data_IF_405988328155
#
_entry.id   IF_405988328155
#
_cell.length_a   1.000
_cell.length_b   1.000
_cell.length_c   1.000
_cell.angle_alpha   90.00
_cell.angle_beta   90.00
_cell.angle_gamma   90.00
#
_symmetry.space_group_name_H-M   'P 1'
#
loop_
_entity.id
_entity.type
_entity.pdbx_description
1 polymer ?
#
# COMPACT_ATOMS: atom_id res chain seq x y z
N UNK A 1 -7.04 18.97 -13.50
CA UNK A 1 -5.45 19.01 -13.02
C UNK A 1 -5.16 19.61 -11.93
N UNK A 2 -4.16 18.82 -11.65
CA UNK A 2 -3.23 19.86 -10.00
C UNK A 2 -4.13 19.05 -8.65
N UNK A 3 -5.17 18.34 -8.96
CA UNK A 3 -5.64 17.70 -7.70
C UNK A 3 -5.01 16.43 -7.06
N UNK A 4 -4.17 15.86 -8.14
CA UNK A 4 -3.81 14.92 -7.31
C UNK A 4 -2.48 15.03 -6.47
N UNK A 5 -2.12 14.84 -5.42
CA UNK A 5 -1.04 14.72 -4.42
C UNK A 5 0.35 12.87 -4.55
N UNK A 6 0.92 13.11 -4.42
CA UNK A 6 1.84 11.67 -4.28
C UNK A 6 3.07 11.90 -3.03
N UNK A 7 3.11 11.40 -2.02
CA UNK A 7 4.35 11.25 -2.10
C UNK A 7 5.56 10.88 -2.63
N UNK A 8 6.74 11.74 -2.40
CA UNK A 8 7.91 11.47 -3.00
C UNK A 8 8.67 10.17 -4.02
N UNK A 9 8.27 10.21 -4.92
CA UNK A 9 8.20 8.56 -5.99
C UNK A 9 9.60 8.26 -5.59
N UNK A 10 10.85 8.87 -4.80
CA UNK A 10 11.96 8.26 -5.09
C UNK A 10 12.35 7.48 -3.39
N UNK A 11 11.52 7.97 -2.27
CA UNK A 11 11.67 7.12 -1.61
C UNK A 11 10.84 6.20 -1.01
N UNK A 12 11.67 4.81 -0.47
CA UNK A 12 11.05 3.79 -0.06
C UNK A 12 10.02 3.96 0.96
N UNK A 13 8.80 3.18 0.43
CA UNK A 13 7.58 2.58 1.39
C UNK A 13 6.44 2.22 0.57
N UNK A 14 5.34 3.13 1.08
CA UNK A 14 3.97 2.47 0.33
C UNK A 14 4.14 2.57 -0.97
N UNK A 15 4.07 4.28 -1.42
CA UNK A 15 4.73 4.82 -2.87
C UNK A 15 5.47 3.32 -3.49
N UNK A 16 6.33 3.06 -2.77
CA UNK A 16 7.17 1.96 -3.99
C UNK A 16 6.35 0.62 -4.13
N UNK A 17 5.17 0.22 -3.10
CA UNK A 17 4.53 -0.62 -3.59
C UNK A 17 3.59 -0.52 -4.67
N UNK A 18 2.94 0.82 -4.77
CA UNK A 18 2.25 1.55 -5.35
C UNK A 18 2.57 1.35 -6.64
N UNK A 19 4.03 1.97 -7.05
CA UNK A 19 4.21 1.70 -8.46
C UNK A 19 4.79 0.74 -8.82
N UNK A 20 5.04 -0.54 -8.32
CA UNK A 20 5.48 -1.19 -8.67
C UNK A 20 3.98 -1.87 -8.83
N UNK A 21 3.13 -1.74 -7.96
CA UNK A 21 1.54 -2.70 -8.52
C UNK A 21 1.52 -2.10 -10.08
N UNK A 22 1.56 -0.48 -10.19
CA UNK A 22 1.04 0.17 -11.40
C UNK A 22 1.78 -0.18 -12.46
N UNK A 23 3.35 -0.16 -12.71
CA UNK A 23 4.05 -0.91 -13.57
C UNK A 23 4.01 -2.57 -14.04
N UNK A 24 3.44 -3.24 -12.85
CA UNK A 24 3.24 -4.94 -13.40
C UNK A 24 2.04 -5.32 -13.60
N UNK A 25 0.95 -4.16 -13.31
CA UNK A 25 -0.48 -4.27 -14.04
C UNK A 25 -0.82 -4.28 -15.43
N UNK A 26 -1.19 -5.76 -16.23
CA UNK A 26 -1.25 -5.95 -17.23
C UNK A 26 -2.11 -4.71 -17.87
N UNK A 27 -3.33 -3.67 -17.26
CA UNK A 27 -4.02 -2.79 -17.74
C UNK A 27 -3.55 -1.64 -17.54
N UNK A 28 -2.11 -1.37 -16.97
CA UNK A 28 -1.44 -0.14 -16.38
C UNK A 28 -0.06 -0.32 -16.80
N UNK A 29 0.63 -0.78 -16.29
CA UNK A 29 1.77 -0.81 -17.55
C UNK A 29 3.01 0.46 -17.28
N UNK A 30 4.51 0.46 -17.67
CA UNK A 30 4.95 1.77 -17.89
C UNK A 30 4.55 2.71 -18.44
N UNK A 31 3.41 2.66 -19.34
CA UNK A 31 3.18 4.08 -19.97
C UNK A 31 1.88 4.50 -19.31
N UNK A 32 1.26 4.21 -18.25
CA UNK A 32 0.54 4.99 -17.19
C UNK A 32 0.81 5.36 -16.61
N UNK A 33 1.85 4.92 -15.91
CA UNK A 33 3.08 6.24 -15.13
C UNK A 33 3.91 7.13 -15.45
N UNK A 34 3.78 6.83 -16.89
CA UNK A 34 4.61 8.06 -17.34
C UNK A 34 3.31 9.38 -17.56
N UNK A 35 1.97 9.28 -18.41
CA UNK A 35 0.96 9.74 -17.81
C UNK A 35 0.62 10.54 -16.92
N UNK A 36 0.76 9.65 -15.64
CA UNK A 36 0.26 10.08 -14.42
C UNK A 36 1.26 10.93 -14.33
N UNK A 37 2.62 11.58 -14.42
CA UNK A 37 3.44 11.97 -13.77
C UNK A 37 3.43 13.37 -15.36
N UNK A 38 3.43 12.73 -16.16
CA UNK A 38 3.67 14.35 -17.16
C UNK A 38 2.80 14.98 -17.02
N UNK A 39 0.89 14.34 -17.81
CA UNK A 39 -0.06 14.57 -18.30
C UNK A 39 -1.23 15.30 -16.77
N UNK A 40 -0.79 14.73 -15.29
CA UNK A 40 -1.78 14.94 -14.27
C UNK A 40 -1.59 16.32 -13.36
N UNK A 41 0.02 16.60 -14.08
CA UNK A 41 -0.07 17.81 -12.53
C UNK A 41 -0.05 17.44 -11.45
N UNK A 42 0.67 16.47 -11.37
CA UNK A 42 0.75 15.83 -9.62
C UNK A 42 1.66 16.56 -8.98
N UNK A 43 1.11 16.79 -7.89
CA UNK A 43 2.14 17.35 -6.38
C UNK A 43 2.58 16.52 -5.57
N UNK A 44 4.28 16.44 -5.51
CA UNK A 44 4.99 15.53 -4.81
C UNK A 44 4.81 16.56 -3.32
N UNK A 45 4.96 15.50 -2.66
CA UNK A 45 5.26 16.12 -1.03
C UNK A 45 6.01 14.69 -0.39
N UNK A 46 7.28 15.37 0.48
CA UNK A 46 8.04 14.28 1.99
C UNK A 46 7.26 14.13 2.91
N UNK A 47 6.31 14.62 3.24
CA UNK A 47 5.81 14.61 5.00
C UNK A 47 4.14 13.79 4.14
N UNK A 48 4.14 12.64 4.90
CA UNK A 48 3.09 11.54 4.91
C UNK A 48 1.45 13.17 5.85
N UNK A 49 1.84 13.38 7.03
CA UNK A 49 0.95 14.32 7.56
C UNK A 49 1.13 15.59 6.53
N UNK A 50 1.80 16.43 6.03
CA UNK A 50 1.35 17.49 5.34
C UNK A 50 0.12 16.73 4.09
N UNK A 51 0.86 15.20 3.64
CA UNK A 51 -0.18 15.04 1.97
C UNK A 51 -1.42 14.67 3.11
N UNK A 52 -1.41 13.80 4.31
CA UNK A 52 -3.11 14.01 5.19
C UNK A 52 -4.08 15.18 5.22
N UNK A 53 -2.97 16.33 5.64
CA UNK A 53 -3.64 17.13 5.91
C UNK A 53 -4.31 18.20 4.42
N UNK A 54 -3.30 18.09 3.23
CA UNK A 54 -4.15 18.55 1.96
C UNK A 54 -5.01 17.91 1.65
N UNK A 55 -5.15 16.53 1.97
CA UNK A 55 -6.40 15.70 1.23
C UNK A 55 -7.41 16.13 1.96
N UNK A 56 -7.18 16.06 3.98
CA UNK A 56 -8.64 16.34 4.49
C UNK A 56 -8.97 18.30 4.39
N UNK A 57 -8.19 18.71 4.36
CA UNK A 57 -8.98 20.26 3.72
C UNK A 57 -9.63 20.26 2.70
N UNK A 58 -9.62 19.36 1.69
CA UNK A 58 -9.49 19.25 0.21
C UNK A 58 -9.16 19.78 -0.62
N UNK A 59 -7.27 20.59 -0.40
CA UNK A 59 -6.80 21.03 -1.33
C UNK A 59 -6.75 20.14 -2.34
N UNK A 60 -6.38 19.35 -1.96
CA UNK A 60 -6.36 17.61 -3.04
C UNK A 60 -7.59 17.11 -2.50
N UNK A 61 -7.88 16.22 -4.67
CA UNK A 61 -8.77 15.26 -4.01
C UNK A 61 -8.23 13.67 -3.90
N UNK A 62 -7.17 13.69 -4.81
CA UNK A 62 -6.54 12.04 -4.69
C UNK A 62 -5.23 11.88 -3.79
N UNK A 63 -4.95 11.30 -3.09
CA UNK A 63 -3.13 10.94 -2.41
C UNK A 63 -2.39 9.86 -2.78
N UNK A 64 -1.73 9.37 -3.16
CA UNK A 64 -0.86 8.19 -3.76
C UNK A 64 0.46 8.31 -2.66
N UNK A 65 0.24 6.46 -2.02
CA UNK A 65 1.22 6.33 -1.46
C UNK A 65 1.22 7.38 0.44
N UNK A 66 0.09 7.23 0.46
CA UNK A 66 -0.46 7.82 1.87
C UNK A 66 -0.40 6.69 2.92
N UNK A 67 0.11 7.24 4.22
CA UNK A 67 0.10 5.90 5.22
C UNK A 67 -1.12 6.35 6.77
N UNK A 68 -1.43 5.51 7.31
CA UNK A 68 -2.08 5.74 8.28
C UNK A 68 -3.53 6.51 8.18
N UNK A 69 -4.05 6.23 7.11
CA UNK A 69 -5.21 7.13 6.37
C UNK A 69 -6.17 5.95 7.99
N UNK A 70 -6.12 5.32 8.01
CA UNK A 70 -7.21 4.41 8.53
C UNK A 70 -7.33 5.60 10.01
N UNK A 71 -6.18 5.76 10.28
CA UNK A 71 -6.26 6.59 12.11
C UNK A 71 -6.36 8.17 11.20
N UNK A 72 -6.40 8.63 10.66
CA UNK A 72 -6.45 9.96 10.62
C UNK A 72 -8.33 9.91 10.15
N UNK A 73 -8.79 8.90 9.78
CA UNK A 73 -10.39 8.78 9.23
C UNK A 73 -11.04 8.06 10.72
N UNK A 74 -10.09 7.58 11.69
CA UNK A 74 -10.57 7.38 12.91
C UNK A 74 -10.87 8.71 13.99
N UNK A 75 -10.35 9.52 13.63
CA UNK A 75 -9.90 11.22 14.47
C UNK A 75 -10.54 11.22 13.98
N UNK A 76 -11.62 11.44 12.71
CA UNK A 76 -12.43 12.37 12.29
C UNK A 76 -12.23 13.12 10.86
N UNK A 77 -10.81 13.10 10.51
CA UNK A 77 -10.40 13.70 9.33
C UNK A 77 -11.55 13.04 7.99
N UNK A 78 -11.81 14.07 7.16
CA UNK A 78 -12.96 13.85 6.13
C UNK A 78 -12.06 12.84 4.87
N UNK A 79 -11.83 11.91 5.27
CA UNK A 79 -10.52 11.47 4.25
C UNK A 79 -11.44 9.74 3.68
N UNK A 80 -11.10 9.49 2.54
CA UNK A 80 -11.51 8.03 2.08
C UNK A 80 -10.28 7.28 1.49
N UNK A 81 -10.67 5.78 1.55
CA UNK A 81 -9.77 4.91 1.03
C UNK A 81 -10.32 3.90 -0.37
N UNK A 82 -10.19 3.44 -1.06
CA UNK A 82 -10.63 2.88 -1.78
C UNK A 82 -10.70 1.33 -1.09
N UNK A 83 -11.44 0.76 -1.01
CA UNK A 83 -11.69 -0.71 -0.71
C UNK A 83 -10.78 -1.86 -1.29
N UNK A 84 -9.94 -2.92 -0.90
CA UNK A 84 -9.13 -3.50 -1.43
C UNK A 84 -9.83 -4.40 -2.17
N UNK A 85 -9.65 -4.30 -3.65
CA UNK A 85 -10.36 -5.35 -4.65
C UNK A 85 -11.11 -4.73 -5.29
N UNK A 86 -11.64 -2.87 -4.95
CA UNK A 86 -12.87 -2.56 -5.60
C UNK A 86 -12.48 -2.17 -6.90
N UNK A 87 -11.04 -1.32 -7.25
CA UNK A 87 -10.82 -1.47 -8.64
C UNK A 87 -10.87 -1.83 -9.85
N UNK A 88 -11.29 -1.50 -10.88
CA UNK A 88 -11.45 -2.55 -12.02
C UNK A 88 -9.99 -3.28 -12.22
N UNK A 89 -8.64 -2.65 -12.01
CA UNK A 89 -7.18 -2.98 -12.07
C UNK A 89 -7.12 -3.81 -10.97
N UNK A 90 -7.95 -4.25 -9.79
CA UNK A 90 -7.47 -4.39 -8.41
C UNK A 90 -6.84 -3.77 -7.47
N UNK A 91 -6.29 -4.38 -6.53
CA UNK A 91 -5.25 -3.90 -5.82
C UNK A 91 -4.26 -5.24 -5.20
N UNK A 92 -2.73 -4.26 -4.75
CA UNK A 92 -2.03 -4.96 -4.49
C UNK A 92 -2.20 -5.73 -3.36
N UNK A 93 -1.41 -6.99 -3.15
CA UNK A 93 -0.81 -7.88 -2.16
C UNK A 93 0.56 -8.12 -2.12
N UNK A 94 1.07 -7.37 -0.90
CA UNK A 94 1.92 -7.20 -0.49
C UNK A 94 2.63 -7.99 0.79
N UNK A 95 4.24 -8.78 0.56
CA UNK A 95 4.84 -8.96 2.00
C UNK A 95 5.86 -8.19 2.04
N UNK A 96 6.18 -6.89 1.86
CA UNK A 96 7.20 -5.96 2.08
C UNK A 96 6.85 -5.48 3.56
N UNK A 97 5.86 -4.87 4.07
CA UNK A 97 5.41 -4.59 5.48
C UNK A 97 5.02 -5.82 6.24
N UNK A 98 5.17 -6.10 7.35
CA UNK A 98 5.34 -6.95 8.73
C UNK A 98 5.68 -8.56 7.89
N UNK A 99 6.70 -8.72 6.76
CA UNK A 99 7.31 -9.94 6.97
C UNK A 99 7.53 -10.65 8.07
N UNK A 100 7.50 -11.73 8.47
CA UNK A 100 8.11 -12.82 9.33
C UNK A 100 9.13 -13.31 8.75
N UNK A 101 10.43 -13.00 9.21
CA UNK A 101 11.26 -13.72 8.87
C UNK A 101 12.20 -14.52 9.98
N UNK A 102 12.60 -16.13 9.68
CA UNK A 102 13.78 -16.66 10.85
C UNK A 102 15.20 -16.48 10.09
N UNK A 103 15.55 -16.20 11.16
CA UNK A 103 17.13 -15.95 11.09
C UNK A 103 17.72 -17.09 11.12
N UNK A 104 18.80 -17.32 10.27
CA UNK A 104 20.17 -18.55 10.31
C UNK A 104 20.68 -19.07 11.71
N UNK A 105 21.12 -18.21 12.21
CA UNK A 105 21.54 -17.89 13.21
C UNK A 105 20.76 -17.68 14.82
N UNK A 106 19.54 -17.83 14.80
CA UNK A 106 18.40 -17.49 15.34
C UNK A 106 19.74 -17.91 17.19
N UNK A 107 19.22 -17.31 18.13
CA UNK A 107 19.56 -17.41 19.20
C UNK A 107 18.84 -18.94 19.99
N UNK A 108 17.63 -18.28 19.76
CA UNK A 108 16.90 -19.92 20.10
C UNK A 108 15.56 -20.33 19.19
N UNK A 109 16.47 -21.17 18.32
CA UNK A 109 15.83 -22.03 17.19
C UNK A 109 14.40 -22.52 16.94
N UNK A 110 14.43 -23.30 18.28
CA UNK A 110 13.32 -23.66 18.44
C UNK A 110 11.93 -23.40 19.00
N UNK A 111 12.36 -22.24 19.99
CA UNK A 111 11.78 -21.01 20.21
C UNK A 111 11.23 -20.25 19.09
N UNK A 112 11.96 -19.88 18.26
CA UNK A 112 11.27 -18.81 16.94
C UNK A 112 10.55 -19.96 16.31
N UNK A 113 10.87 -21.46 16.27
CA UNK A 113 10.35 -22.08 15.03
C UNK A 113 8.38 -22.49 15.24
N UNK A 114 8.49 -22.43 16.66
CA UNK A 114 7.17 -22.83 17.55
C UNK A 114 6.42 -21.28 17.68
N UNK A 115 7.23 -20.20 17.70
CA UNK A 115 6.54 -18.97 17.44
C UNK A 115 5.81 -18.65 16.62
N UNK A 116 6.63 -18.71 15.22
CA UNK A 116 6.33 -18.22 13.94
C UNK A 116 5.61 -19.35 13.46
N UNK A 117 4.85 -21.03 13.82
CA UNK A 117 4.33 -21.25 13.70
C UNK A 117 2.77 -21.39 14.56
N UNK A 118 3.07 -21.14 15.50
CA UNK A 118 1.85 -20.36 16.29
C UNK A 118 1.15 -19.39 15.23
N UNK A 119 2.11 -18.49 15.18
CA UNK A 119 1.50 -16.72 14.28
C UNK A 119 0.48 -17.25 13.43
N UNK A 120 1.38 -18.13 12.32
CA UNK A 120 0.22 -18.95 10.86
C UNK A 120 0.20 -19.72 11.24
N UNK A 121 -0.50 -19.99 12.38
CA UNK A 121 -1.62 -21.01 12.49
C UNK A 121 -3.15 -20.07 12.52
N UNK A 122 -4.36 -21.02 12.63
CA UNK A 122 -5.47 -20.46 12.79
C UNK A 122 -5.62 -19.81 14.29
N UNK A 123 -5.66 -20.99 15.52
CA UNK A 123 -5.18 -19.78 16.37
C UNK A 123 -4.68 -18.50 16.64
N UNK A 124 -3.33 -18.09 15.86
CA UNK A 124 -2.36 -16.96 16.06
C UNK A 124 -2.96 -16.01 15.07
N UNK A 125 -3.87 -16.30 14.15
CA UNK A 125 -4.09 -15.53 13.08
C UNK A 125 -5.14 -15.15 13.73
N UNK A 126 -6.09 -15.39 14.25
CA UNK A 126 -7.47 -15.09 14.99
C UNK A 126 -6.61 -13.75 16.44
N UNK A 127 -5.94 -14.54 17.06
CA UNK A 127 -5.43 -13.80 17.85
C UNK A 127 -4.97 -12.50 17.62
N UNK A 128 -3.88 -12.65 16.60
CA UNK A 128 -3.34 -11.25 15.60
C UNK A 128 -4.73 -9.97 15.05
N UNK A 129 -5.68 -10.94 14.68
CA UNK A 129 -6.65 -10.15 13.75
C UNK A 129 -7.14 -9.57 15.58
N UNK A 130 -7.98 -10.24 16.65
CA UNK A 130 -8.19 -9.36 17.73
C UNK A 130 -7.57 -8.57 18.47
N UNK A 131 -6.08 -8.25 18.17
CA UNK A 131 -5.11 -7.56 18.96
C UNK A 131 -5.37 -6.09 17.80
N UNK A 132 -5.13 -6.35 16.68
CA UNK A 132 -4.98 -5.67 15.50
C UNK A 132 -6.34 -4.67 15.48
N UNK A 133 -7.28 -4.88 15.79
CA UNK A 133 -9.07 -4.48 15.36
C UNK A 133 -8.99 -3.48 16.90
N UNK A 134 -8.32 -4.34 18.55
CA UNK A 134 -8.30 -3.25 19.31
C UNK A 134 -7.64 -1.93 19.28
N UNK A 135 -6.33 -1.71 18.60
CA UNK A 135 -5.28 -0.87 18.54
C UNK A 135 -6.14 -0.17 17.12
N UNK A 136 -7.06 -0.75 16.52
CA UNK A 136 -7.92 0.74 15.39
C UNK A 136 -6.96 -0.11 14.01
N UNK A 137 -5.99 -1.07 14.29
CA UNK A 137 -5.57 -1.84 13.10
C UNK A 137 -6.40 -2.27 11.59
N UNK A 138 -6.30 -2.40 10.80
CA UNK A 138 -7.21 -2.29 9.83
C UNK A 138 -6.37 -3.76 8.99
N UNK A 139 -6.86 -4.67 9.54
CA UNK A 139 -6.12 -6.53 9.49
C UNK A 139 -6.71 -7.00 8.88
N UNK A 140 -6.63 -8.08 7.37
CA UNK A 140 -7.11 -9.33 7.35
C UNK A 140 -6.56 -10.11 7.01
N UNK A 141 -6.08 -11.38 7.53
CA UNK A 141 -5.71 -12.15 7.16
C UNK A 141 -5.64 -13.49 6.10
N UNK A 142 -4.83 -13.51 5.51
CA UNK A 142 -4.74 -14.40 3.92
C UNK A 142 -5.06 -15.61 4.15
N UNK A 143 -5.38 -16.34 5.34
CA UNK A 143 -6.27 -17.25 6.14
C UNK A 143 -7.58 -17.46 5.80
N UNK A 144 -8.32 -18.34 4.74
CA UNK A 144 -9.48 -18.46 4.34
C UNK A 144 -10.43 -19.32 5.53
N UNK A 145 -9.77 -19.90 6.46
CA UNK A 145 -10.28 -20.97 7.81
C UNK A 145 -10.50 -20.04 8.88
N UNK A 146 -10.45 -18.95 8.69
CA UNK A 146 -11.20 -17.78 10.21
C UNK A 146 -11.57 -17.10 9.67
N UNK A 147 -12.54 -16.69 11.08
CA UNK A 147 -14.06 -15.68 10.81
C UNK A 147 -13.75 -14.40 10.20
N UNK A 148 -14.22 -13.65 9.71
CA UNK A 148 -14.16 -12.62 8.98
C UNK A 148 -14.98 -11.53 9.37
N UNK A 149 -15.75 -12.03 10.18
CA UNK A 149 -17.02 -11.20 10.63
C UNK A 149 -16.74 -9.81 11.32
N UNK A 150 -15.48 -9.90 12.03
CA UNK A 150 -14.97 -9.23 12.98
C UNK A 150 -13.64 -8.06 12.19
N UNK A 151 -13.58 -8.52 10.66
CA UNK A 151 -12.81 -7.54 10.04
C UNK A 151 -13.03 -6.35 9.34
N UNK A 152 -13.24 -5.21 9.92
CA UNK A 152 -13.73 -3.84 9.39
C UNK A 152 -13.75 -3.89 7.82
N UNK A 153 -14.87 -3.24 7.33
CA UNK A 153 -15.35 -3.43 5.88
C UNK A 153 -14.14 -2.86 5.22
N UNK A 154 -13.59 -1.96 5.37
CA UNK A 154 -12.32 -1.19 5.21
C UNK A 154 -11.12 -2.31 4.98
N UNK A 155 -11.05 -3.03 5.85
CA UNK A 155 -9.59 -4.29 5.68
C UNK A 155 -10.18 -5.14 4.81
N UNK A 156 -11.47 -5.47 4.60
CA UNK A 156 -12.08 -6.64 4.56
C UNK A 156 -11.87 -7.28 2.93
N UNK A 157 -11.04 -8.07 2.54
CA UNK A 157 -10.66 -8.05 0.67
C UNK A 157 -12.19 -8.24 0.07
N UNK A 158 -12.34 -7.59 -0.68
CA UNK A 158 -13.98 -8.02 -1.45
C UNK A 158 -13.37 -9.06 -2.08
N UNK A 159 -14.50 -10.45 -2.23
CA UNK A 159 -14.86 -11.49 -2.42
C UNK A 159 -14.70 -11.78 -4.14
N UNK A 160 -14.25 -12.33 -4.91
CA UNK A 160 -13.62 -12.37 -6.06
C UNK A 160 -13.55 -10.91 -6.74
N UNK A 161 -12.46 -9.85 -5.56
CA UNK A 161 -11.26 -8.88 -6.26
C UNK A 161 -10.34 -9.06 -6.66
N UNK A 162 -9.54 -8.68 -7.02
CA UNK A 162 -8.95 -8.84 -8.39
C UNK A 162 -7.53 -8.60 -7.28
N UNK A 163 -6.34 -9.51 -7.33
CA UNK A 163 -4.98 -8.93 -6.27
C UNK A 163 -4.20 -9.03 -6.88
N UNK A 164 -3.36 -8.31 -7.67
CA UNK A 164 -2.09 -8.80 -8.04
C UNK A 164 -0.43 -8.73 -6.30
N UNK A 165 -0.26 -10.20 -6.27
CA UNK A 165 0.59 -10.21 -5.60
C UNK A 165 1.91 -10.16 -6.10
N UNK A 166 2.54 -8.51 -5.20
CA UNK A 166 3.61 -8.02 -5.26
C UNK A 166 4.86 -8.93 -4.91
N UNK A 167 5.32 -9.46 -6.11
CA UNK A 167 6.71 -10.54 -5.82
C UNK A 167 7.87 -9.49 -4.93
N UNK A 168 8.30 -9.73 -4.09
CA UNK A 168 9.82 -9.62 -3.41
C UNK A 168 10.62 -8.97 -4.64
N UNK A 169 10.98 -9.69 -5.53
CA UNK A 169 11.98 -10.00 -6.29
C UNK A 169 11.58 -8.44 -7.37
N UNK A 170 10.51 -7.80 -7.52
CA UNK A 170 10.12 -6.81 -8.38
C UNK A 170 10.68 -5.33 -7.88
N UNK A 171 10.92 -5.09 -6.49
CA UNK A 171 11.96 -4.37 -6.31
C UNK A 171 13.37 -4.15 -6.92
N UNK A 172 13.68 -4.65 -7.82
CA UNK A 172 14.84 -4.10 -8.83
C UNK A 172 14.16 -3.54 -9.82
N UNK A 173 12.74 -3.71 -10.05
CA UNK A 173 12.12 -2.70 -11.06
C UNK A 173 12.29 -1.22 -10.59
N UNK A 174 12.54 -0.98 -9.25
CA UNK A 174 12.16 0.35 -8.56
C UNK A 174 12.88 1.43 -10.33
N UNK A 175 14.16 0.72 -9.95
CA UNK A 175 15.30 1.76 -11.04
C UNK A 175 14.61 2.45 -12.21
N UNK A 176 14.02 1.01 -12.80
CA UNK A 176 13.47 1.76 -14.12
C UNK A 176 12.71 2.58 -13.98
N UNK A 177 11.21 2.47 -13.09
CA UNK A 177 10.15 3.06 -12.71
C UNK A 177 10.63 4.68 -12.82
N UNK A 178 11.76 4.23 -11.46
CA UNK A 178 11.86 5.84 -11.16
C UNK A 178 13.05 6.78 -12.48
N UNK A 179 13.44 5.78 -13.62
CA UNK A 179 13.77 6.42 -14.78
C UNK A 179 12.57 7.28 -15.43
N UNK A 180 11.59 6.36 -15.63
CA UNK A 180 10.33 6.92 -16.42
C UNK A 180 9.96 7.86 -15.60
N UNK A 181 9.51 8.22 -14.02
CA UNK A 181 8.93 9.18 -13.42
C UNK A 181 9.81 10.70 -13.51
N UNK A 182 11.39 10.16 -13.39
CA UNK A 182 12.35 11.32 -14.09
C UNK A 182 11.94 12.28 -14.57
N UNK A 183 12.40 11.19 -16.04
CA UNK A 183 11.52 11.78 -17.40
C UNK A 183 10.10 12.13 -17.88
N UNK A 184 9.71 11.60 -17.07
CA UNK A 184 7.73 12.35 -17.16
C UNK A 184 7.95 13.94 -16.54
N UNK A 185 8.26 13.90 -15.64
CA UNK A 185 8.66 14.77 -14.47
C UNK A 185 9.45 15.68 -15.49
N UNK A 186 10.39 15.89 -16.20
CA UNK A 186 11.44 16.38 -16.60
C UNK A 186 10.52 17.04 -17.93
N UNK A 187 9.92 16.15 -18.75
CA UNK A 187 8.97 16.81 -19.95
C UNK A 187 7.89 17.80 -19.36
N UNK A 188 7.33 17.16 -18.49
CA UNK A 188 5.98 18.17 -18.04
C UNK A 188 6.60 19.82 -17.79
N UNK A 189 7.80 19.98 -16.94
CA UNK A 189 8.07 20.97 -16.67
C UNK A 189 8.69 21.88 -17.93
N UNK A 190 8.96 20.90 -19.33
CA UNK A 190 9.52 21.85 -20.50
C UNK A 190 8.32 22.28 -21.29
N UNK A 191 6.91 21.69 -21.27
CA UNK A 191 5.89 22.44 -21.53
C UNK A 191 5.22 23.06 -20.75
N UNK A 192 5.64 23.76 -19.28
CA UNK A 192 4.99 24.53 -18.93
C UNK A 192 5.76 26.18 -19.00
#
# INVERSE_FOLDING_TARGET
KGKIVSVDPFVSGPVSAAQIFFYRQPDLGPEFIRRLHAETDISIVRSNEQMLDWLSSGKYAVGIGARDVDTAMMQGLPLAQFLPGSLKEGSSVTAYNGTLSYFNRAPHPAAAKVAINWLLSREGQTAWLDANQKTGGLYDSLREDISKEKVSERARRVKGGKFLWLNPAWIEDLDTIRGIIKSALASAAKGK
#
